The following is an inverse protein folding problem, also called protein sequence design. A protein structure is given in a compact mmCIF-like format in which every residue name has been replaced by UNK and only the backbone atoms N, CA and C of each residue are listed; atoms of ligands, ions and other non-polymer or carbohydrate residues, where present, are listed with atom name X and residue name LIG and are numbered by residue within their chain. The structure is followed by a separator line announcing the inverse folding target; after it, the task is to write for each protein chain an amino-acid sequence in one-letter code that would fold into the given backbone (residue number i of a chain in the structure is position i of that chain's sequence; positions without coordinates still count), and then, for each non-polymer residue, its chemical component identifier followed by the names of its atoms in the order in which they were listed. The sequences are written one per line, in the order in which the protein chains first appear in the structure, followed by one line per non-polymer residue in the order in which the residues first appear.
data_IF_438452019001
#
_entry.id   IF_438452019001
#
_cell.length_a   1.000
_cell.length_b   1.000
_cell.length_c   1.000
_cell.angle_alpha   90.00
_cell.angle_beta   90.00
_cell.angle_gamma   90.00
#
_symmetry.space_group_name_H-M   'P 1'
#
loop_
_entity.id
_entity.type
_entity.pdbx_description
1 polymer ?
#
# COMPACT_ATOMS: atom_id res chain seq x y z
N UNK A 1 4.08 -33.57 -15.02
CA UNK A 1 3.41 -32.86 -13.46
C UNK A 1 4.56 -32.40 -13.00
N UNK A 2 4.21 -30.86 -13.17
CA UNK A 2 5.36 -30.01 -12.45
C UNK A 2 5.72 -30.80 -10.52
N UNK A 3 6.40 -30.69 -10.36
CA UNK A 3 6.45 -31.16 -9.06
C UNK A 3 6.05 -30.27 -7.89
N UNK A 4 5.12 -30.15 -7.18
CA UNK A 4 4.87 -28.66 -6.06
C UNK A 4 5.66 -27.73 -5.33
N UNK A 5 5.69 -27.17 -5.52
CA UNK A 5 7.28 -26.19 -4.88
C UNK A 5 7.00 -26.31 -3.53
N UNK A 6 5.82 -26.33 -3.16
CA UNK A 6 5.32 -25.73 -1.83
C UNK A 6 5.78 -27.27 -0.73
N UNK A 7 5.78 -28.73 -1.64
CA UNK A 7 5.54 -29.91 -0.65
C UNK A 7 6.58 -30.29 0.05
N UNK A 8 7.04 -30.44 1.36
CA UNK A 8 7.78 -30.80 2.55
C UNK A 8 8.33 -29.27 2.72
N UNK A 9 7.96 -27.93 2.59
CA UNK A 9 8.69 -26.64 3.11
C UNK A 9 7.82 -26.06 4.38
N UNK A 10 8.41 -25.47 5.08
CA UNK A 10 7.78 -24.72 6.32
C UNK A 10 7.71 -23.59 5.76
N UNK A 11 6.98 -23.22 5.98
CA UNK A 11 6.23 -21.39 5.13
C UNK A 11 5.35 -20.57 6.10
N UNK A 12 6.24 -19.36 6.43
CA UNK A 12 5.83 -18.51 7.61
C UNK A 12 5.25 -17.81 6.96
N UNK A 13 3.51 -17.19 7.21
CA UNK A 13 2.48 -16.56 7.14
C UNK A 13 2.49 -15.66 7.80
N UNK A 14 3.27 -14.54 7.83
CA UNK A 14 2.74 -12.54 8.37
C UNK A 14 1.83 -12.30 8.72
N UNK A 15 1.23 -11.80 9.78
CA UNK A 15 -0.11 -11.43 9.65
C UNK A 15 -0.41 -11.09 11.11
N UNK A 16 -1.54 -10.74 11.52
CA UNK A 16 -2.26 -9.77 11.87
C UNK A 16 -1.34 -8.51 12.45
N UNK A 17 -0.07 -8.29 13.39
CA UNK A 17 0.63 -7.11 13.80
C UNK A 17 -0.34 -5.84 14.67
N UNK A 18 0.27 -5.12 14.63
CA UNK A 18 -0.23 -3.53 15.65
C UNK A 18 -0.78 -2.45 14.96
N UNK A 19 -0.72 -2.58 13.32
CA UNK A 19 -1.62 -1.84 12.63
C UNK A 19 -2.55 -1.45 12.44
N UNK A 20 -3.21 -0.47 12.40
CA UNK A 20 -5.23 -0.45 12.37
C UNK A 20 -5.19 -1.22 10.88
N UNK A 21 -5.00 -1.69 10.09
CA UNK A 21 -5.49 -3.10 9.24
C UNK A 21 -5.24 -4.42 9.82
N UNK A 22 -5.28 -4.19 11.00
CA UNK A 22 -5.13 -5.56 11.83
C UNK A 22 -5.66 -6.47 11.47
N UNK A 23 -7.00 -6.16 11.43
CA UNK A 23 -8.33 -7.29 11.38
C UNK A 23 -8.45 -7.80 9.78
N UNK A 24 -7.66 -7.17 8.91
CA UNK A 24 -7.70 -7.35 7.00
C UNK A 24 -6.26 -8.66 7.35
N UNK A 25 -5.31 -7.92 7.50
CA UNK A 25 -4.17 -8.46 7.65
C UNK A 25 -3.89 -10.07 8.44
N UNK A 26 -5.16 -10.18 9.29
CA UNK A 26 -5.27 -11.40 9.81
C UNK A 26 -6.39 -12.29 8.60
N UNK A 27 -7.28 -11.99 7.94
CA UNK A 27 -8.04 -12.46 7.31
C UNK A 27 -7.64 -12.80 5.70
N UNK A 28 -6.81 -11.87 5.39
CA UNK A 28 -5.88 -11.86 4.17
C UNK A 28 -4.77 -13.07 4.45
N UNK A 29 -4.13 -13.81 5.76
CA UNK A 29 -3.10 -14.39 6.65
C UNK A 29 -3.71 -15.79 6.31
N UNK A 30 -5.27 -15.57 6.91
CA UNK A 30 -5.75 -17.31 6.98
C UNK A 30 -6.25 -17.41 5.39
N UNK A 31 -6.76 -16.44 4.43
CA UNK A 31 -6.68 -16.89 3.45
C UNK A 31 -5.65 -17.56 2.43
N UNK A 32 -4.69 -17.14 2.71
CA UNK A 32 -3.27 -17.16 2.19
C UNK A 32 -2.82 -18.70 2.82
N UNK A 33 -2.57 -18.78 3.99
CA UNK A 33 -2.06 -20.40 5.05
C UNK A 33 -3.24 -21.48 4.64
N UNK A 34 -4.31 -21.13 4.35
CA UNK A 34 -5.15 -22.21 3.94
C UNK A 34 -4.87 -22.72 2.56
N UNK A 35 -4.53 -21.97 1.76
CA UNK A 35 -4.08 -21.72 0.01
C UNK A 35 -2.82 -22.87 0.01
N UNK A 36 -2.14 -22.34 1.03
CA UNK A 36 -0.86 -22.88 0.89
C UNK A 36 -0.49 -24.51 1.39
N UNK A 37 -1.81 -24.53 2.49
CA UNK A 37 -1.84 -26.07 3.27
C UNK A 37 -2.48 -27.03 2.38
N UNK A 38 -3.49 -26.63 1.52
CA UNK A 38 -4.18 -27.09 0.52
C UNK A 38 -3.19 -27.55 -0.43
N UNK A 39 -1.75 -26.62 -0.73
CA UNK A 39 -1.11 -27.22 -1.63
C UNK A 39 -0.16 -27.42 -1.02
N UNK A 40 0.05 -28.23 0.15
CA UNK A 40 0.74 -29.35 0.90
C UNK A 40 1.99 -29.06 1.45
N UNK A 41 2.16 -27.42 1.58
CA UNK A 41 2.86 -27.01 2.19
C UNK A 41 2.68 -26.96 4.26
N UNK A 42 3.78 -26.78 4.93
CA UNK A 42 3.64 -26.66 6.40
C UNK A 42 3.27 -25.54 6.57
N UNK A 43 2.37 -24.55 7.35
CA UNK A 43 2.33 -23.44 7.51
C UNK A 43 2.58 -22.86 9.30
N UNK A 44 3.40 -21.93 9.49
CA UNK A 44 3.34 -21.48 10.37
C UNK A 44 2.50 -19.74 10.17
N UNK A 45 2.03 -19.45 10.80
CA UNK A 45 0.88 -18.65 11.20
C UNK A 45 1.49 -17.65 12.76
N UNK A 46 2.51 -16.62 11.87
CA UNK A 46 3.11 -15.72 12.23
C UNK A 46 2.54 -14.21 12.89
N UNK A 47 1.81 -14.55 13.82
CA UNK A 47 1.43 -12.76 14.55
C UNK A 47 2.56 -12.40 14.79
N UNK A 48 2.78 -11.07 14.73
CA UNK A 48 4.15 -10.06 15.16
C UNK A 48 3.38 -9.34 16.30
N UNK A 49 1.85 -9.19 16.51
CA UNK A 49 2.08 -9.02 17.87
C UNK A 49 2.12 -9.71 19.22
N UNK A 50 2.24 -10.75 18.87
CA UNK A 50 1.91 -12.03 19.23
C UNK A 50 3.81 -12.21 20.39
N UNK A 51 3.96 -12.49 21.84
CA UNK A 51 5.27 -12.54 22.26
C UNK A 51 5.91 -13.59 21.70
N UNK A 52 7.25 -13.92 21.38
CA UNK A 52 7.86 -14.99 20.93
C UNK A 52 7.79 -15.33 19.36
N UNK A 53 7.40 -14.46 18.22
CA UNK A 53 7.21 -14.59 16.91
C UNK A 53 8.31 -14.97 16.30
N UNK A 54 9.40 -13.92 16.96
CA UNK A 54 10.70 -13.78 16.16
C UNK A 54 11.21 -15.53 15.96
N UNK A 55 11.00 -16.52 17.07
CA UNK A 55 11.58 -17.83 17.24
C UNK A 55 11.01 -18.85 16.14
N UNK A 56 9.58 -18.10 15.88
CA UNK A 56 8.99 -18.97 14.89
C UNK A 56 9.60 -18.70 13.38
N UNK A 57 10.17 -17.90 13.08
CA UNK A 57 10.73 -17.76 11.62
C UNK A 57 11.86 -18.67 11.50
N UNK A 58 12.82 -19.03 12.58
CA UNK A 58 14.09 -20.10 12.53
C UNK A 58 13.57 -20.86 11.72
N UNK A 59 12.10 -21.25 11.58
CA UNK A 59 11.66 -22.79 11.11
C UNK A 59 11.37 -22.62 9.97
N UNK A 60 11.00 -21.27 9.11
CA UNK A 60 10.52 -21.21 8.13
C UNK A 60 11.26 -20.90 6.94
N UNK A 61 11.51 -21.51 5.95
CA UNK A 61 12.34 -21.54 4.52
C UNK A 61 11.76 -20.53 3.35
N UNK A 62 10.43 -19.56 3.68
CA UNK A 62 10.38 -18.65 3.43
C UNK A 62 8.65 -17.96 3.78
N UNK A 63 8.70 -16.52 3.92
CA UNK A 63 7.73 -15.70 4.21
C UNK A 63 7.08 -15.02 3.35
N UNK A 64 5.65 -15.50 3.36
CA UNK A 64 4.77 -14.41 2.90
C UNK A 64 3.80 -13.49 3.99
N UNK A 65 4.77 -12.12 3.37
CA UNK A 65 4.04 -11.32 3.97
C UNK A 65 2.51 -10.81 4.24
N UNK A 66 2.25 -10.82 4.94
CA UNK A 66 0.41 -10.25 4.55
C UNK A 66 -0.32 -9.25 6.09
N UNK A 67 1.12 -8.70 6.00
CA UNK A 67 1.11 -7.57 7.59
C UNK A 67 0.93 -6.76 6.22
N UNK A 68 -0.02 -5.80 6.92
CA UNK A 68 -0.44 -4.18 6.46
C UNK A 68 0.37 -2.81 6.95
N UNK A 69 0.35 -1.41 6.63
CA UNK A 69 0.79 -0.76 7.14
C UNK A 69 2.42 -0.68 8.17
N UNK A 70 2.17 0.23 9.03
CA UNK A 70 3.62 0.23 9.38
C UNK A 70 3.86 -1.10 10.03
N UNK A 71 5.29 -1.63 10.06
CA UNK A 71 5.71 -2.75 10.26
C UNK A 71 5.73 -3.54 9.70
N UNK A 72 4.70 -3.28 8.48
CA UNK A 72 4.85 -4.95 7.33
C UNK A 72 4.78 -4.23 6.16
N UNK A 73 5.00 -2.90 5.44
CA UNK A 73 4.98 -2.37 4.50
C UNK A 73 6.21 -1.41 4.47
N UNK A 74 6.59 -0.74 5.55
CA UNK A 74 7.83 0.15 6.04
C UNK A 74 9.05 -0.50 5.61
N UNK A 75 9.34 -1.32 5.23
CA UNK A 75 10.32 -2.11 5.19
C UNK A 75 11.10 -2.39 6.82
N UNK A 76 10.57 -3.04 7.95
CA UNK A 76 11.20 -2.88 8.95
C UNK A 76 10.85 -4.72 8.71
N UNK A 77 10.03 -5.30 8.68
CA UNK A 77 10.06 -6.68 9.10
C UNK A 77 10.84 -6.76 7.59
N UNK A 78 10.64 -6.87 6.30
CA UNK A 78 12.15 -6.55 4.95
C UNK A 78 13.21 -6.59 5.68
N UNK A 79 13.69 -6.38 6.16
CA UNK A 79 15.25 -5.79 7.13
C UNK A 79 15.24 -6.57 7.68
N UNK A 80 14.44 -7.23 8.90
CA UNK A 80 14.49 -8.33 9.64
C UNK A 80 14.92 -9.94 8.81
N UNK A 81 13.81 -9.85 7.51
CA UNK A 81 13.95 -11.31 6.81
C UNK A 81 15.22 -11.35 6.11
N UNK A 82 15.99 -9.62 5.54
CA UNK A 82 17.23 -9.89 4.97
C UNK A 82 18.31 -10.00 6.08
N UNK A 83 18.46 -9.63 6.82
CA UNK A 83 19.53 -10.18 7.87
C UNK A 83 19.28 -11.45 8.63
N UNK A 84 18.31 -11.94 8.35
CA UNK A 84 17.76 -13.94 8.61
C UNK A 84 18.31 -14.37 7.81
N UNK A 85 18.71 -13.79 6.18
CA UNK A 85 18.29 -14.39 4.94
C UNK A 85 17.27 -15.65 4.75
N UNK A 86 16.00 -15.28 4.62
CA UNK A 86 14.71 -15.80 4.86
C UNK A 86 14.44 -15.26 3.54
N UNK A 87 13.90 -15.42 2.89
CA UNK A 87 13.69 -15.30 1.38
C UNK A 87 11.60 -14.74 1.76
N UNK A 88 11.53 -13.86 1.08
CA UNK A 88 10.01 -13.43 1.27
C UNK A 88 9.51 -12.47 0.31
N UNK A 89 8.14 -12.51 0.63
CA UNK A 89 6.97 -12.01 -0.89
C UNK A 89 7.21 -10.68 -0.90
N UNK A 90 6.98 -10.47 -1.61
CA UNK A 90 6.45 -8.57 -2.08
C UNK A 90 8.31 -7.79 -2.36
N UNK A 91 7.99 -6.81 -1.78
CA UNK A 91 9.27 -5.41 -1.94
C UNK A 91 10.14 -5.47 -1.15
N UNK A 92 11.56 -5.50 -1.87
CA UNK A 92 12.75 -5.29 -0.70
C UNK A 92 12.61 -4.51 0.39
N UNK A 93 13.48 -4.04 1.54
CA UNK A 93 13.68 -3.50 2.66
C UNK A 93 13.80 -1.71 1.85
N UNK A 94 13.97 -1.36 0.70
CA UNK A 94 14.88 -0.03 0.37
C UNK A 94 13.22 0.68 -0.45
N UNK A 95 13.00 -0.50 -1.29
CA UNK A 95 11.36 -0.22 -1.96
C UNK A 95 10.43 0.43 -0.81
N UNK A 96 9.91 -0.76 -0.25
CA UNK A 96 9.19 -0.84 1.04
C UNK A 96 9.46 0.74 1.74
N UNK A 97 10.62 0.59 2.38
CA UNK A 97 10.92 1.73 3.25
C UNK A 97 10.49 2.96 2.05
N UNK A 98 10.77 3.49 1.52
CA UNK A 98 10.92 4.48 0.32
C UNK A 98 8.85 4.82 -0.14
N UNK A 99 8.59 3.79 -0.88
CA UNK A 99 7.16 4.14 -1.49
C UNK A 99 6.20 3.82 -0.26
N UNK A 100 6.43 3.49 1.32
CA UNK A 100 5.71 3.82 2.14
C UNK A 100 5.75 5.19 2.44
N UNK A 101 6.79 6.11 2.51
CA UNK A 101 6.29 7.74 2.92
C UNK A 101 6.01 8.29 1.17
N UNK A 102 4.69 8.65 1.10
CA UNK A 102 4.45 9.54 0.14
C UNK A 102 4.82 10.76 -0.92
N UNK A 103 5.73 11.85 0.79
CA UNK A 103 6.70 12.52 0.06
C UNK A 103 7.54 12.42 -0.48
N UNK A 104 8.58 11.65 0.41
CA UNK A 104 9.49 10.80 -0.48
C UNK A 104 9.70 10.17 -1.47
N UNK A 105 8.52 9.09 -1.78
CA UNK A 105 8.36 8.63 -3.09
C UNK A 105 7.84 9.57 -4.17
N UNK A 106 7.21 10.79 -3.73
CA UNK A 106 6.92 11.76 -4.75
C UNK A 106 8.22 12.51 -4.95
N UNK A 107 8.97 13.02 -4.20
CA UNK A 107 10.46 13.70 -4.61
C UNK A 107 10.90 12.92 -5.46
N UNK A 108 11.08 11.74 -5.24
CA UNK A 108 11.69 10.59 -6.26
C UNK A 108 11.16 10.62 -7.91
N UNK A 109 9.61 10.51 -7.62
CA UNK A 109 8.93 10.41 -9.10
C UNK A 109 9.41 11.78 -9.67
N UNK A 110 9.36 13.33 -8.84
CA UNK A 110 9.76 14.50 -10.02
C UNK A 110 10.83 14.58 -10.08
N UNK A 111 12.45 13.80 -9.31
CA UNK A 111 13.90 13.99 -9.97
C UNK A 111 13.59 12.98 -11.22
N UNK A 112 12.79 11.61 -11.21
CA UNK A 112 12.98 10.55 -12.34
C UNK A 112 12.05 11.48 -13.49
N UNK A 113 11.44 12.38 -13.55
CA UNK A 113 10.46 13.33 -14.21
C UNK A 113 9.07 12.25 -14.78
N UNK A 114 8.91 11.27 -13.40
CA UNK A 114 7.39 10.56 -13.88
C UNK A 114 6.53 11.57 -13.30
N UNK A 115 5.46 11.38 -14.19
CA UNK A 115 4.31 12.51 -13.50
C UNK A 115 3.20 11.74 -12.66
N UNK A 116 3.49 13.12 -11.58
CA UNK A 116 2.77 12.87 -10.09
C UNK A 116 1.77 14.35 -9.89
N UNK A 117 0.74 14.59 -9.24
CA UNK A 117 0.22 15.53 -8.61
C UNK A 117 1.34 16.59 -8.03
N UNK A 118 0.76 18.13 -8.02
CA UNK A 118 1.38 18.60 -7.36
C UNK A 118 1.00 18.77 -5.86
N UNK A 119 2.25 18.53 -5.01
CA UNK A 119 1.69 18.43 -3.39
C UNK A 119 2.41 19.83 -2.94
N UNK A 120 2.28 19.79 -1.78
CA UNK A 120 2.89 20.17 -0.40
C UNK A 120 2.68 19.98 1.11
N UNK A 121 4.22 19.82 1.68
CA UNK A 121 4.35 19.27 2.62
C UNK A 121 3.57 19.92 3.48
N UNK A 122 2.50 19.61 4.93
CA UNK A 122 1.69 20.64 5.85
C UNK A 122 2.62 20.42 7.32
N UNK A 123 2.48 21.43 7.53
CA UNK A 123 2.80 21.82 9.03
C UNK A 123 1.77 22.98 9.64
N UNK A 124 2.03 22.50 11.22
CA UNK A 124 1.25 23.68 11.97
C UNK A 124 1.59 25.15 11.86
N UNK A 125 2.64 25.69 10.60
CA UNK A 125 3.14 26.81 10.52
C UNK A 125 2.72 27.03 8.65
N UNK A 126 1.93 26.07 8.37
CA UNK A 126 1.68 26.39 7.14
C UNK A 126 0.42 27.44 6.36
N UNK A 127 0.79 28.36 5.69
CA UNK A 127 -0.42 29.38 4.63
C UNK A 127 -1.13 28.05 4.29
N UNK A 128 -2.64 27.64 4.93
CA UNK A 128 -3.47 27.12 4.40
C UNK A 128 -3.66 27.47 2.92
N UNK A 129 -3.94 28.93 3.17
CA UNK A 129 -5.15 30.15 1.62
C UNK A 129 -4.11 29.73 0.72
N UNK A 130 -2.54 30.18 0.69
CA UNK A 130 -1.85 30.21 -0.18
C UNK A 130 -1.62 28.67 -1.11
N UNK A 131 -1.76 27.53 -0.01
CA UNK A 131 -1.79 26.26 -0.21
C UNK A 131 -2.65 25.88 -1.17
N UNK A 132 -3.86 26.27 -1.31
CA UNK A 132 -5.14 26.23 -1.77
C UNK A 132 -5.25 26.90 -2.84
N UNK A 133 -4.76 28.28 -2.98
CA UNK A 133 -4.45 29.24 -3.81
C UNK A 133 -3.53 28.36 -5.10
N UNK A 134 -2.87 27.29 -4.47
CA UNK A 134 -1.96 26.66 -6.00
C UNK A 134 -2.18 25.75 -5.66
N UNK A 135 -3.10 24.90 -5.26
CA UNK A 135 -3.12 23.58 -5.87
C UNK A 135 -4.81 23.54 -5.87
N UNK A 136 -5.49 24.82 -5.49
CA UNK A 136 -7.26 24.27 -5.42
C UNK A 136 -7.37 23.54 -4.79
N UNK A 137 -8.75 22.34 -5.11
CA UNK A 137 -9.06 20.95 -4.30
C UNK A 137 -7.73 19.91 -4.21
N UNK A 138 -8.19 19.97 -2.96
CA UNK A 138 -6.55 18.55 -2.61
C UNK A 138 -7.37 17.40 -1.99
N UNK A 139 -6.26 16.16 -1.55
CA UNK A 139 -6.04 15.43 -1.01
C UNK A 139 -5.40 15.58 0.28
N UNK A 140 -5.81 15.74 1.49
CA UNK A 140 -4.71 16.21 2.29
C UNK A 140 -4.73 14.66 3.25
N UNK A 141 -3.39 14.02 3.85
CA UNK A 141 -2.87 12.40 3.15
C UNK A 141 -1.86 12.67 4.82
N UNK A 142 -2.20 11.64 5.70
CA UNK A 142 -1.09 11.12 6.43
C UNK A 142 0.20 11.04 5.66
N UNK A 143 1.18 10.85 5.50
CA UNK A 143 2.53 10.58 4.99
C UNK A 143 3.36 9.14 4.76
N UNK A 144 2.81 8.56 6.10
CA UNK A 144 3.19 6.96 6.41
C UNK A 144 1.67 6.27 6.73
N UNK A 145 0.66 6.80 6.29
CA UNK A 145 -0.04 5.36 6.64
C UNK A 145 -0.69 5.22 5.08
N UNK A 146 -1.51 3.79 4.94
CA UNK A 146 -1.90 2.83 4.03
C UNK A 146 -4.02 3.31 4.31
N UNK A 147 -4.46 2.70 3.40
CA UNK A 147 -5.91 1.94 3.12
C UNK A 147 -6.73 3.56 3.48
N UNK A 148 -5.95 4.60 2.72
CA UNK A 148 -7.01 6.08 2.87
C UNK A 148 -6.97 6.26 4.47
N UNK A 149 -6.59 6.07 5.19
CA UNK A 149 -7.19 6.13 6.55
C UNK A 149 -6.28 7.57 6.79
N UNK A 150 -7.38 8.47 7.65
CA UNK A 150 -6.95 9.81 7.66
C UNK A 150 -6.94 10.87 6.81
N UNK A 151 -7.21 10.10 5.44
CA UNK A 151 -7.42 11.11 4.20
C UNK A 151 -9.07 11.68 4.55
N UNK A 152 -7.89 13.24 3.94
CA UNK A 152 -9.78 14.11 3.87
C UNK A 152 -9.53 15.03 2.55
N UNK A 153 -10.71 15.17 1.30
CA UNK A 153 -10.91 16.16 0.28
C UNK A 153 -11.32 17.28 0.63
N UNK A 154 -10.65 18.19 0.46
CA UNK A 154 -10.87 19.76 0.85
C UNK A 154 -10.58 20.30 -0.26
N UNK A 155 -11.12 21.59 -0.33
CA UNK A 155 -11.13 22.88 -0.90
C UNK A 155 -11.27 24.43 -0.53
N UNK A 156 -11.20 24.29 0.63
CA UNK A 156 -10.82 25.82 1.25
C UNK A 156 -9.88 26.01 2.46
N UNK A 157 -9.13 27.11 2.70
CA UNK A 157 -8.42 26.89 3.82
C UNK A 157 -8.74 26.63 5.61
N UNK A 158 -9.84 26.66 5.53
CA UNK A 158 -10.50 26.43 7.00
C UNK A 158 -10.44 24.69 7.33
N UNK A 159 -10.87 24.29 5.94
CA UNK A 159 -11.46 22.70 5.84
C UNK A 159 -9.99 22.10 5.71
N UNK A 160 -8.96 22.50 5.04
CA UNK A 160 -7.79 22.36 5.09
C UNK A 160 -6.72 22.14 6.19
N UNK A 161 -6.72 23.09 7.25
CA UNK A 161 -6.70 23.33 8.58
C UNK A 161 -6.69 22.20 9.42
N UNK A 162 -8.18 21.79 9.23
CA UNK A 162 -9.33 21.16 9.94
C UNK A 162 -8.85 19.23 9.52
N UNK A 163 -7.94 19.12 8.48
CA UNK A 163 -7.81 18.19 7.78
C UNK A 163 -6.69 17.77 7.56
N UNK A 164 -5.57 18.68 8.04
CA UNK A 164 -4.43 18.71 8.82
C UNK A 164 -4.53 17.93 10.39
N UNK A 165 -5.42 18.61 10.87
CA UNK A 165 -5.21 18.22 12.46
C UNK A 165 -5.47 17.11 12.32
N UNK A 166 -6.66 16.66 11.73
CA UNK A 166 -7.41 15.04 11.54
C UNK A 166 -6.48 14.22 11.38
N UNK A 167 -5.51 14.65 10.12
CA UNK A 167 -4.60 13.57 9.34
C UNK A 167 -3.44 13.55 10.32
N UNK A 168 -2.55 14.79 11.03
CA UNK A 168 -1.40 14.13 12.44
C UNK A 168 -2.25 13.36 13.18
N UNK A 169 -2.95 12.80 13.87
CA UNK A 169 -3.33 11.95 14.54
C UNK A 169 -3.02 10.88 14.24
N UNK A 170 -3.04 10.20 12.92
CA UNK A 170 -2.56 9.21 12.41
C UNK A 170 -1.04 8.67 12.30
N UNK A 171 0.08 9.71 12.86
CA UNK A 171 1.46 9.80 12.87
C UNK A 171 2.23 10.78 12.39
N UNK A 172 3.37 10.87 11.91
CA UNK A 172 3.91 12.08 11.85
C UNK A 172 3.98 12.27 10.07
N UNK A 173 4.07 13.72 9.73
CA UNK A 173 4.09 14.16 8.27
C UNK A 173 2.75 13.94 8.33
N UNK A 174 2.22 15.10 7.16
CA UNK A 174 1.28 15.37 6.45
C UNK A 174 1.35 16.13 5.04
N UNK A 175 0.36 15.63 4.08
CA UNK A 175 0.57 16.30 2.61
C UNK A 175 -0.46 16.72 2.36
N UNK A 176 -0.53 17.76 1.35
CA UNK A 176 -1.62 18.41 0.66
C UNK A 176 -1.74 17.85 -0.66
N UNK A 177 -1.94 17.34 -1.30
CA UNK A 177 -1.92 16.44 -2.86
C UNK A 177 -3.08 17.38 -3.67
N UNK A 178 -3.05 17.84 -5.15
CA UNK A 178 -3.70 18.46 -6.08
C UNK A 178 -5.03 16.68 -6.34
N UNK A 179 -5.93 17.18 -6.16
CA UNK A 179 -7.30 16.49 -6.90
C UNK A 179 -7.31 16.41 -7.96
N UNK A 180 -7.40 14.94 -8.53
CA UNK A 180 -6.96 14.51 -10.02
C UNK A 180 -8.48 14.00 -10.29
N UNK A 181 -9.22 14.83 -10.99
CA UNK A 181 -10.60 14.25 -11.33
C UNK A 181 -10.21 12.73 -12.55
N UNK A 182 -11.15 11.69 -12.58
CA UNK A 182 -10.95 10.82 -13.56
C UNK A 182 -11.25 9.03 -12.95
N UNK A 183 -11.61 8.34 -13.62
CA UNK A 183 -11.32 7.03 -13.38
C UNK A 183 -9.65 6.94 -12.49
N UNK A 184 -10.00 5.67 -11.59
CA UNK A 184 -8.91 5.29 -10.56
C UNK A 184 -8.28 3.86 -11.55
N UNK A 185 -7.40 3.51 -11.62
CA UNK A 185 -6.51 2.55 -12.12
C UNK A 185 -5.39 2.00 -11.54
N UNK A 186 -5.08 0.59 -11.01
CA UNK A 186 -3.85 -0.04 -10.68
C UNK A 186 -3.47 -0.74 -11.11
N UNK A 187 -2.13 -0.99 -11.33
CA UNK A 187 -0.93 -2.01 -12.42
C UNK A 187 -0.07 -2.63 -11.37
N UNK A 188 -0.71 -4.28 -11.34
CA UNK A 188 0.10 -5.04 -10.88
C UNK A 188 1.54 -5.48 -11.30
N UNK A 189 2.81 -5.33 -10.51
CA UNK A 189 4.34 -5.82 -11.25
C UNK A 189 4.86 -7.24 -10.44
N UNK A 190 4.71 -8.02 -11.34
CA UNK A 190 5.39 -9.28 -10.96
C UNK A 190 6.60 -9.72 -11.79
N UNK A 191 7.48 -9.19 -10.95
CA UNK A 191 9.14 -9.46 -11.15
C UNK A 191 9.12 -8.04 -12.09
N UNK A 192 8.96 -8.00 -13.37
CA UNK A 192 9.82 -7.00 -14.35
C UNK A 192 8.59 -7.17 -15.28
N UNK A 193 7.46 -7.68 -15.05
CA UNK A 193 6.27 -8.00 -15.91
C UNK A 193 5.01 -6.63 -15.11
N UNK A 194 4.75 -5.79 -16.28
CA UNK A 194 3.56 -5.47 -15.73
C UNK A 194 1.98 -6.61 -16.23
N UNK A 195 1.48 -6.30 -14.70
CA UNK A 195 0.52 -7.18 -15.02
C UNK A 195 -0.71 -6.37 -16.04
N UNK A 196 -2.48 -6.85 -16.32
CA UNK A 196 -3.10 -6.16 -17.02
C UNK A 196 -3.40 -5.03 -15.99
N UNK A 197 -3.83 -4.01 -16.96
CA UNK A 197 -4.40 -2.84 -15.32
C UNK A 197 -5.69 -3.03 -15.12
N UNK A 198 -6.19 -2.90 -13.70
CA UNK A 198 -7.44 -2.90 -13.11
C UNK A 198 -8.27 -1.29 -13.52
N UNK A 199 -9.30 -1.21 -13.53
CA UNK A 199 -10.27 -0.20 -13.63
C UNK A 199 -10.95 -0.10 -12.00
N UNK A 200 -10.83 0.38 -11.10
CA UNK A 200 -11.35 0.69 -9.53
C UNK A 200 -12.94 1.94 -10.11
N UNK A 201 -13.73 1.27 -10.16
CA UNK A 201 -15.05 1.86 -10.17
C UNK A 201 -15.84 2.17 -8.66
N UNK A 202 -15.88 3.31 -8.05
CA UNK A 202 -16.56 3.30 -6.66
C UNK A 202 -18.01 4.08 -6.71
N UNK A 203 -19.05 3.81 -5.63
CA UNK A 203 -19.98 4.68 -5.22
C UNK A 203 -19.89 5.77 -4.96
N UNK A 204 -18.82 6.04 -3.77
CA UNK A 204 -18.42 7.27 -3.42
C UNK A 204 -17.91 8.25 -4.20
N UNK A 205 -17.71 9.39 -2.99
CA UNK A 205 -16.40 10.78 -3.81
C UNK A 205 -15.06 9.94 -3.46
N UNK A 206 -14.61 8.97 -3.18
CA UNK A 206 -13.03 8.77 -3.53
C UNK A 206 -13.10 7.03 -3.27
N UNK A 207 -12.18 6.64 -3.23
CA UNK A 207 -11.71 5.32 -2.77
C UNK A 207 -11.38 5.06 -1.46
N UNK A 208 -12.05 5.45 -0.01
CA UNK A 208 -11.59 5.34 0.77
C UNK A 208 -11.80 4.16 1.62
N UNK A 209 -11.43 3.99 3.05
CA UNK A 209 -11.24 2.74 3.52
C UNK A 209 -12.64 1.91 3.69
N UNK A 210 -13.64 2.46 3.74
CA UNK A 210 -15.35 1.42 3.35
C UNK A 210 -15.22 0.94 1.70
N UNK A 211 -14.68 1.71 0.93
CA UNK A 211 -14.99 1.22 -0.42
C UNK A 211 -13.99 0.07 -0.83
N UNK A 212 -12.47 0.12 -0.01
CA UNK A 212 -11.50 -0.78 -0.24
C UNK A 212 -11.95 -2.54 0.48
N UNK A 213 -12.64 -2.68 1.54
CA UNK A 213 -12.54 -3.62 2.20
C UNK A 213 -14.28 -4.02 2.94
N UNK A 214 -14.93 -2.94 3.03
CA UNK A 214 -16.51 -3.40 3.33
C UNK A 214 -17.54 -2.85 1.78
N UNK A 215 -17.48 -2.28 1.27
CA UNK A 215 -18.93 -1.77 0.50
C UNK A 215 -18.54 -3.08 -1.13
N UNK A 216 -19.69 -3.44 -0.94
CA UNK A 216 -19.58 -4.40 -1.92
C UNK A 216 -20.38 -3.78 -3.27
N UNK A 217 -20.45 -1.89 -2.82
CA UNK A 217 -20.99 -1.85 -4.50
C UNK A 217 -19.35 -1.13 -5.40
N UNK A 218 -18.26 -1.30 -4.33
CA UNK A 218 -16.80 -1.40 -5.28
C UNK A 218 -16.85 -2.42 -6.41
N UNK A 219 -16.29 -1.77 -7.65
CA UNK A 219 -16.30 -2.79 -8.79
C UNK A 219 -14.78 -2.90 -9.45
N UNK A 220 -14.16 -3.73 -9.83
CA UNK A 220 -13.03 -3.72 -10.43
C UNK A 220 -13.48 -4.51 -11.69
N UNK A 221 -12.43 -4.18 -12.55
CA UNK A 221 -12.39 -4.38 -14.08
C UNK A 221 -11.42 -4.76 -14.72
N UNK A 222 -11.04 -6.30 -14.74
CA UNK A 222 -9.52 -6.60 -15.21
C UNK A 222 -9.51 -7.73 -16.65
N UNK A 223 -8.83 -7.48 -17.42
CA UNK A 223 -8.29 -6.05 -17.95
C UNK A 223 -9.57 -4.99 -17.73
N UNK A 224 -8.69 -3.56 -17.73
CA UNK A 224 -9.27 -2.20 -17.71
C UNK A 224 -9.92 -2.37 -19.17
N UNK A 225 -11.05 -1.47 -19.42
CA UNK A 225 -11.57 -1.71 -21.29
C UNK A 225 -11.10 -0.21 -21.56
N UNK A 226 -9.30 -0.17 -21.93
CA UNK A 226 -8.68 0.41 -22.62
C UNK A 226 -8.07 0.46 -23.54
N UNK A 227 -8.12 1.34 -24.57
CA UNK A 227 -7.31 1.03 -25.66
C UNK A 227 -5.81 0.40 -25.78
N UNK A 228 -5.34 0.00 -26.69
CA UNK A 228 -3.93 -0.35 -26.49
C UNK A 228 -2.76 0.43 -25.98
N UNK A 229 -2.86 1.42 -26.82
CA UNK A 229 -2.18 2.71 -26.62
C UNK A 229 -1.95 3.53 -25.21
N UNK A 230 -3.38 3.35 -24.32
CA UNK A 230 -3.67 3.50 -23.08
C UNK A 230 -2.95 2.38 -22.13
N UNK A 231 -3.16 1.18 -21.98
CA UNK A 231 -2.83 0.11 -21.58
C UNK A 231 -1.20 -0.06 -21.30
N UNK A 232 -0.49 0.61 -23.12
CA UNK A 232 0.51 0.45 -22.99
C UNK A 232 1.57 1.48 -21.53
N UNK A 233 0.80 2.50 -21.89
CA UNK A 233 1.46 3.90 -21.82
C UNK A 233 1.04 3.49 -19.90
N UNK A 234 0.02 3.27 -19.07
CA UNK A 234 0.08 2.79 -17.92
C UNK A 234 0.86 2.10 -17.64
N UNK A 235 1.30 0.48 -18.24
CA UNK A 235 2.09 0.00 -18.15
C UNK A 235 3.64 0.38 -17.88
N UNK A 236 3.66 1.32 -18.71
CA UNK A 236 5.27 1.71 -19.39
C UNK A 236 5.42 2.70 -17.73
N UNK A 237 4.58 3.61 -17.21
CA UNK A 237 4.30 4.29 -16.05
C UNK A 237 4.58 3.18 -14.81
N UNK A 238 3.90 2.17 -14.67
CA UNK A 238 4.11 1.40 -13.63
C UNK A 238 5.62 0.57 -13.20
N UNK A 239 5.97 0.50 -14.52
CA UNK A 239 7.32 -0.29 -14.63
C UNK A 239 8.48 1.00 -14.28
N UNK A 240 8.36 2.20 -14.34
CA UNK A 240 9.04 2.97 -14.17
C UNK A 240 9.44 3.88 -12.85
N UNK A 241 7.97 3.67 -12.33
CA UNK A 241 7.43 3.96 -10.59
C UNK A 241 7.93 3.22 -9.59
#
# INVERSE_FOLDING_TARGET
MTANPFSGKTLAVMLGGTAAERSISLESGENVARALEQAGAQVLRVDTAEAGWLEQLKEASFAFNLLHGPGGEDGTVQGLFELMKLPYSGCDLMASALTMDKVRTKWLWQGLGLPTPAFHQLTSETNWQAVIEALGTVFVKPALEGSSLGMSKVGNAQDLEAAYRHASTFGAGVMAEQFVSGPEYTVAILGDRALPSIRIDVSGDFYDFDAKYHSAETRFTCPADLVAEEEAALSELALAA
#
